data_IF_704306561988
#
_entry.id   IF_704306561988
#
_cell.length_a   1.000
_cell.length_b   1.000
_cell.length_c   1.000
_cell.angle_alpha   90.00
_cell.angle_beta   90.00
_cell.angle_gamma   90.00
#
_symmetry.space_group_name_H-M   'P 1'
#
loop_
_entity.id
_entity.type
_entity.pdbx_description
1 polymer ?
#
# COMPACT_ATOMS: atom_id res chain seq x y z
N UNK A 1 -10.63 -20.17 8.27
CA UNK A 1 -10.03 -18.87 8.54
C UNK A 1 -10.89 -17.43 7.89
N UNK A 2 -10.78 -16.92 9.18
CA UNK A 2 -11.64 -15.87 8.59
C UNK A 2 -10.84 -14.23 8.32
N UNK A 3 -10.64 -13.79 7.19
CA UNK A 3 -10.56 -13.16 6.34
C UNK A 3 -10.50 -11.81 6.97
N UNK A 4 -8.73 -11.21 6.57
CA UNK A 4 -9.03 -9.37 7.59
C UNK A 4 -8.44 -8.53 6.46
N UNK A 5 -9.10 -7.37 7.26
CA UNK A 5 -9.17 -6.31 6.28
C UNK A 5 -8.47 -5.13 7.20
N UNK A 6 -7.50 -4.15 6.35
CA UNK A 6 -7.07 -3.15 6.68
C UNK A 6 -7.71 -2.08 6.15
N UNK A 7 -7.90 -1.34 6.97
CA UNK A 7 -8.96 -0.10 6.45
C UNK A 7 -8.15 1.27 6.55
N UNK A 8 -8.07 1.75 5.52
CA UNK A 8 -7.01 2.98 5.11
C UNK A 8 -8.34 3.98 5.50
N UNK A 9 -8.47 5.12 6.61
CA UNK A 9 -9.22 6.70 6.59
C UNK A 9 -8.20 7.42 5.73
N UNK A 10 -8.81 7.98 4.56
CA UNK A 10 -7.94 8.87 3.65
C UNK A 10 -8.76 10.07 3.64
N UNK A 11 -7.25 11.18 3.67
CA UNK A 11 -8.05 12.58 3.65
C UNK A 11 -8.58 12.97 2.73
N UNK A 12 -8.83 12.92 1.66
CA UNK A 12 -9.39 12.47 0.45
C UNK A 12 -11.04 12.87 0.45
N UNK A 13 -11.09 11.78 1.55
CA UNK A 13 -12.93 11.44 2.06
C UNK A 13 -13.42 10.56 2.71
N UNK A 14 -12.55 9.63 3.02
CA UNK A 14 -13.33 8.32 3.68
C UNK A 14 -12.36 7.24 3.70
N UNK A 15 -12.86 5.72 4.03
CA UNK A 15 -12.48 4.69 4.47
C UNK A 15 -12.52 3.99 3.02
N UNK A 16 -11.08 3.25 3.01
CA UNK A 16 -10.77 1.82 1.86
C UNK A 16 -10.64 1.05 2.97
N UNK A 17 -11.25 0.05 2.08
CA UNK A 17 -11.21 -1.76 2.93
C UNK A 17 -10.47 -2.19 2.14
N UNK A 18 -9.40 -2.68 2.53
CA UNK A 18 -8.47 -3.72 1.67
C UNK A 18 -8.30 -5.16 2.20
N UNK A 19 -8.94 -5.94 1.45
CA UNK A 19 -8.91 -7.42 2.02
C UNK A 19 -7.39 -7.79 1.91
N UNK A 20 -6.41 -7.94 2.83
CA UNK A 20 -5.22 -8.50 3.55
C UNK A 20 -5.35 -10.06 2.69
N UNK A 21 -3.87 -10.06 2.07
CA UNK A 21 -4.02 -12.02 1.62
C UNK A 21 -2.62 -12.61 1.59
N UNK A 22 -2.70 -13.26 3.12
CA UNK A 22 -1.79 -14.09 3.88
C UNK A 22 -1.51 -15.30 2.85
N UNK A 23 -2.27 -15.55 1.86
CA UNK A 23 -2.32 -16.85 0.91
C UNK A 23 -1.20 -16.57 0.08
N UNK A 24 -0.83 -14.76 -0.14
CA UNK A 24 -0.29 -14.41 -1.45
C UNK A 24 1.29 -13.80 -1.06
N UNK A 25 1.24 -13.54 0.39
CA UNK A 25 2.26 -13.03 0.90
C UNK A 25 2.07 -12.84 2.72
N UNK A 26 2.51 -13.89 3.11
CA UNK A 26 2.29 -14.19 4.61
C UNK A 26 3.36 -13.57 5.07
N UNK A 27 4.00 -12.99 4.66
CA UNK A 27 5.98 -11.74 5.41
C UNK A 27 5.46 -10.29 5.44
N UNK A 28 4.75 -9.98 3.98
CA UNK A 28 4.29 -8.75 3.72
C UNK A 28 3.05 -8.08 5.14
N UNK A 29 1.77 -9.45 4.40
CA UNK A 29 0.87 -9.22 5.31
C UNK A 29 0.99 -9.00 6.75
N UNK A 30 1.96 -9.65 7.71
CA UNK A 30 2.27 -9.73 8.55
C UNK A 30 2.94 -8.10 8.76
N UNK A 31 3.94 -7.97 8.15
CA UNK A 31 4.10 -6.63 8.34
C UNK A 31 3.49 -5.31 8.51
N UNK A 32 2.49 -5.47 7.08
CA UNK A 32 1.18 -4.58 7.37
C UNK A 32 0.81 -4.15 8.66
N UNK A 33 0.42 -5.44 8.83
CA UNK A 33 -0.33 -5.40 10.25
C UNK A 33 0.30 -5.20 11.54
N UNK A 34 1.88 -5.61 11.90
CA UNK A 34 2.89 -4.61 12.90
C UNK A 34 2.84 -3.28 12.76
N UNK A 35 2.50 -2.53 11.73
CA UNK A 35 3.07 -1.24 11.26
C UNK A 35 1.63 -0.61 11.82
N UNK A 36 0.88 -1.27 11.48
CA UNK A 36 -0.62 -0.45 11.63
C UNK A 36 -1.11 -0.72 12.89
N UNK A 37 -0.55 -1.69 13.49
CA UNK A 37 -0.69 -1.84 14.96
C UNK A 37 -0.29 -1.27 15.99
N UNK A 38 0.87 -0.02 15.23
CA UNK A 38 2.26 0.52 15.79
C UNK A 38 1.87 2.09 15.71
N UNK A 39 0.96 2.26 15.02
CA UNK A 39 0.12 3.60 14.52
C UNK A 39 1.16 4.41 13.60
N UNK A 40 2.43 3.36 12.59
CA UNK A 40 3.28 3.65 11.50
C UNK A 40 2.42 4.74 11.01
N UNK A 41 1.49 4.54 10.07
CA UNK A 41 0.93 4.98 8.96
C UNK A 41 -0.43 5.91 9.26
N UNK A 42 -0.36 5.88 10.82
CA UNK A 42 -0.86 6.99 10.83
C UNK A 42 -0.28 8.32 10.83
N UNK A 43 -1.36 9.50 9.77
CA UNK A 43 -0.47 10.50 9.14
C UNK A 43 0.23 10.60 8.22
N UNK A 44 0.81 9.06 7.68
CA UNK A 44 2.01 9.41 6.61
C UNK A 44 0.67 9.72 4.88
N UNK A 45 2.02 10.22 4.38
CA UNK A 45 1.54 10.95 3.21
C UNK A 45 1.44 10.19 2.03
N UNK A 46 0.47 10.68 0.69
CA UNK A 46 0.45 9.75 -0.51
C UNK A 46 1.48 10.65 -1.34
N UNK A 47 3.10 10.42 -1.51
CA UNK A 47 4.38 11.23 -1.79
C UNK A 47 4.28 11.23 -3.34
N UNK A 48 3.74 9.83 -3.89
CA UNK A 48 3.74 9.60 -5.26
C UNK A 48 2.24 9.25 -5.79
N UNK A 49 1.79 10.16 -6.81
CA UNK A 49 0.32 9.98 -7.07
C UNK A 49 0.37 10.03 -9.01
N UNK A 50 0.33 8.94 -9.71
CA UNK A 50 0.29 9.01 -10.84
C UNK A 50 -1.18 8.69 -11.58
N UNK A 51 -1.62 9.41 -12.11
CA UNK A 51 -2.66 8.95 -13.06
C UNK A 51 -2.69 8.23 -13.76
N UNK A 52 -3.79 6.98 -14.02
CA UNK A 52 -3.76 5.81 -14.42
C UNK A 52 -2.58 5.01 -14.03
N UNK A 53 -1.86 5.07 -13.47
CA UNK A 53 -1.16 4.25 -12.76
C UNK A 53 -1.28 3.82 -11.39
N UNK A 54 -0.30 4.55 -9.99
CA UNK A 54 -0.67 4.02 -8.93
C UNK A 54 -0.70 5.52 -7.93
N UNK A 55 -0.69 4.77 -6.91
CA UNK A 55 -0.92 5.97 -5.61
C UNK A 55 0.28 5.47 -4.60
N UNK A 56 0.82 5.35 -4.25
CA UNK A 56 2.35 4.90 -3.78
C UNK A 56 2.32 6.25 -2.19
N UNK A 57 2.50 5.62 -0.94
CA UNK A 57 2.99 5.88 0.17
C UNK A 57 3.43 4.98 0.99
N UNK A 58 3.56 5.34 2.59
CA UNK A 58 4.02 4.57 3.64
C UNK A 58 5.64 4.86 3.52
N UNK A 59 6.04 5.81 3.16
CA UNK A 59 7.07 6.40 3.80
C UNK A 59 7.06 7.64 4.82
N UNK A 60 7.22 7.26 5.67
CA UNK A 60 7.29 8.20 7.65
C UNK A 60 7.65 9.43 6.80
N UNK A 61 8.81 9.92 6.13
CA UNK A 61 9.22 11.11 5.88
C UNK A 61 8.88 11.80 4.93
N UNK A 62 7.58 11.04 4.12
CA UNK A 62 7.16 11.52 3.05
C UNK A 62 7.78 11.94 1.67
N UNK A 63 8.92 11.47 1.50
CA UNK A 63 10.06 12.03 0.09
C UNK A 63 9.91 10.44 -0.69
N UNK A 64 9.87 9.46 -0.05
CA UNK A 64 10.00 8.24 -0.95
C UNK A 64 10.88 7.45 -0.47
N UNK A 65 12.54 7.99 0.40
CA UNK A 65 13.29 7.93 0.55
C UNK A 65 13.50 6.71 2.14
N UNK A 66 12.24 6.34 2.92
CA UNK A 66 12.97 6.32 4.44
C UNK A 66 11.47 4.91 4.25
N UNK A 67 11.63 4.43 5.58
CA UNK A 67 10.97 3.01 5.52
C UNK A 67 11.08 3.05 7.08
N UNK A 68 10.20 1.84 7.91
CA UNK A 68 10.10 1.49 9.13
C UNK A 68 11.91 1.13 9.60
N UNK A 69 11.96 1.24 11.10
CA UNK A 69 13.01 0.69 11.82
C UNK A 69 13.44 -0.49 11.65
N UNK A 70 12.43 -1.61 10.84
CA UNK A 70 12.52 -3.13 11.09
C UNK A 70 13.08 -3.93 9.68
N UNK A 71 13.58 -4.57 9.56
CA UNK A 71 14.45 -5.25 8.96
C UNK A 71 13.54 -5.27 7.41
N UNK A 72 14.12 -4.99 6.21
CA UNK A 72 13.73 -5.14 4.79
C UNK A 72 13.04 -6.81 4.83
N UNK A 73 11.82 -7.14 3.71
CA UNK A 73 11.19 -7.75 3.68
C UNK A 73 11.67 -8.78 2.66
N UNK A 74 11.93 -10.04 2.56
CA UNK A 74 12.31 -10.66 1.52
C UNK A 74 10.97 -11.12 0.66
N UNK A 75 11.11 -10.66 -0.79
CA UNK A 75 10.56 -10.97 -1.99
C UNK A 75 9.37 -11.64 -1.95
N UNK A 76 8.31 -11.95 -1.92
CA UNK A 76 6.92 -12.72 -2.28
C UNK A 76 6.30 -12.63 -3.18
N UNK A 77 7.28 -12.75 -4.55
CA UNK A 77 6.43 -12.54 -5.90
C UNK A 77 5.49 -13.44 -6.01
N UNK A 78 4.29 -13.40 -6.90
CA UNK A 78 3.19 -14.11 -7.22
C UNK A 78 2.48 -14.10 -8.18
N UNK A 79 1.72 -14.87 -8.65
CA UNK A 79 0.86 -14.89 -9.99
C UNK A 79 -0.06 -14.16 -10.12
N UNK A 80 -0.15 -13.04 -8.95
CA UNK A 80 -1.70 -12.15 -8.65
C UNK A 80 -1.36 -11.11 -9.99
N UNK A 81 -2.43 -10.68 -10.67
CA UNK A 81 -2.27 -9.72 -11.73
C UNK A 81 -2.54 -8.54 -11.00
N UNK A 82 -1.50 -7.57 -11.33
CA UNK A 82 -1.18 -5.66 -10.65
C UNK A 82 -2.52 -5.21 -11.87
N UNK A 83 -3.73 -5.42 -11.27
CA UNK A 83 -4.96 -4.57 -11.72
C UNK A 83 -5.43 -3.27 -10.61
N UNK A 84 -6.45 -2.93 -11.30
CA UNK A 84 -7.14 -1.45 -10.64
C UNK A 84 -7.58 -2.45 -9.18
N UNK A 85 -7.31 -2.06 -8.02
CA UNK A 85 -7.36 -2.07 -6.78
C UNK A 85 -6.21 -2.77 -5.62
N UNK A 86 -5.81 -3.28 -7.10
CA UNK A 86 -4.49 -3.85 -6.37
C UNK A 86 -3.13 -3.34 -4.91
N UNK A 87 -2.89 -4.21 -4.24
CA UNK A 87 -2.27 -3.55 -3.31
C UNK A 87 -0.82 -4.28 -3.66
N UNK A 88 0.40 -3.33 -3.31
CA UNK A 88 1.24 -4.33 -3.78
C UNK A 88 2.63 -3.49 -3.40
N UNK A 89 3.82 -4.07 -2.59
CA UNK A 89 5.15 -3.28 -1.84
C UNK A 89 6.04 -2.61 -3.10
N UNK A 90 5.89 -1.25 -2.73
CA UNK A 90 7.17 -0.62 -2.98
C UNK A 90 8.91 -1.20 -2.86
N UNK A 91 9.86 -0.76 -3.46
CA UNK A 91 11.47 -1.62 -3.48
C UNK A 91 12.15 -0.81 -3.92
N UNK A 92 13.20 -0.76 -4.06
CA UNK A 92 14.48 -0.11 -4.48
C UNK A 92 14.49 -1.54 -5.45
N UNK A 93 15.29 -1.27 -6.81
CA UNK A 93 16.10 -2.44 -7.70
C UNK A 93 16.48 -3.87 -7.12
N UNK A 94 17.00 -3.95 -5.53
CA UNK A 94 16.80 -4.92 -4.54
C UNK A 94 15.69 -5.89 -4.54
N UNK A 95 15.76 -6.99 -5.47
CA UNK A 95 14.26 -7.77 -4.90
C UNK A 95 13.77 -8.17 -3.65
N UNK A 96 15.11 -7.95 -2.30
CA UNK A 96 14.32 -8.31 -1.38
C UNK A 96 14.68 -6.61 -0.44
N UNK A 97 14.08 -5.82 -0.59
CA UNK A 97 14.56 -4.53 -0.50
C UNK A 97 13.06 -4.03 0.25
N UNK A 98 12.21 -4.18 -0.03
CA UNK A 98 10.66 -3.95 0.09
C UNK A 98 10.59 -3.69 1.68
N UNK A 99 9.93 -2.68 2.45
CA UNK A 99 9.64 -2.43 3.91
C UNK A 99 8.81 -2.13 4.73
N UNK A 100 7.86 -0.36 4.02
CA UNK A 100 7.15 0.20 4.79
C UNK A 100 6.34 0.43 3.04
N UNK A 101 6.78 1.14 2.77
CA UNK A 101 5.84 1.98 1.29
C UNK A 101 5.44 0.62 0.41
N UNK A 102 4.24 1.30 0.31
CA UNK A 102 3.29 0.55 -0.58
C UNK A 102 2.88 1.30 -1.46
N UNK A 103 2.58 0.95 -2.63
CA UNK A 103 0.88 1.59 -3.71
C UNK A 103 -0.21 0.42 -4.27
N UNK A 104 -1.04 1.46 -4.67
CA UNK A 104 -2.12 1.07 -4.99
C UNK A 104 -2.47 1.30 -6.20
N UNK A 105 -2.86 0.10 -7.11
CA UNK A 105 -2.57 0.79 -8.65
C UNK A 105 -4.25 1.06 -8.88
N UNK A 106 -4.15 1.89 -9.88
CA UNK A 106 -5.51 2.61 -10.58
C UNK A 106 -5.89 1.94 -11.90
N UNK A 107 -5.07 1.09 -12.17
CA UNK A 107 -5.16 0.72 -13.72
C UNK A 107 -4.43 -0.56 -14.33
N UNK A 108 -4.86 -1.18 -15.18
CA UNK A 108 -3.81 -2.22 -15.77
C UNK A 108 -2.31 -1.83 -15.40
N UNK A 109 -1.33 -2.88 -14.81
CA UNK A 109 -0.23 -2.81 -14.77
C UNK A 109 1.01 -4.07 -15.18
N UNK A 110 0.10 -4.65 -16.12
CA UNK A 110 0.84 -5.80 -16.10
C UNK A 110 2.41 -6.13 -16.52
N UNK A 111 2.94 -4.90 -16.35
CA UNK A 111 4.33 -4.64 -16.72
C UNK A 111 5.24 -4.95 -14.96
N UNK A 112 4.35 -5.12 -13.89
CA UNK A 112 4.42 -4.81 -12.49
C UNK A 112 4.27 -6.54 -12.13
N UNK A 113 3.71 -7.02 -12.93
CA UNK A 113 3.65 -8.82 -12.58
C UNK A 113 4.71 -9.43 -11.77
N UNK A 114 4.89 -10.06 -11.18
CA UNK A 114 5.97 -10.43 -10.40
C UNK A 114 7.29 -10.37 -10.26
N UNK A 115 7.36 -9.18 -9.99
CA UNK A 115 8.09 -8.18 -10.03
C UNK A 115 8.18 -7.10 -8.27
N UNK A 116 6.99 -7.50 -8.15
CA UNK A 116 6.23 -6.51 -6.96
C UNK A 116 5.91 -7.65 -5.95
N UNK A 117 5.46 -7.65 -4.94
CA UNK A 117 4.92 -8.62 -4.23
C UNK A 117 3.28 -7.58 -3.61
N UNK A 118 2.12 -8.92 -3.93
CA UNK A 118 0.97 -8.40 -4.04
C UNK A 118 0.72 -8.79 -3.34
N UNK A 119 -0.47 -7.76 -1.76
CA UNK A 119 -0.43 -8.24 -0.53
C UNK A 119 -1.58 -8.15 0.05
N UNK A 120 -2.54 -7.95 -1.15
CA UNK A 120 -3.97 -7.51 -0.50
C UNK A 120 -4.79 -6.25 -1.76
N UNK A 121 -6.06 -6.27 -1.56
CA UNK A 121 -6.63 -5.85 -2.91
C UNK A 121 -8.12 -4.62 -2.48
N UNK A 122 -7.92 -3.63 -3.04
CA UNK A 122 -8.91 -2.79 -2.48
C UNK A 122 -10.80 -3.50 -2.32
N UNK A 123 -11.38 -3.49 -1.57
CA UNK A 123 -12.85 -4.09 -1.76
C UNK A 123 -13.64 -3.08 -1.89
N UNK A 124 -13.35 -2.08 -1.08
CA UNK A 124 -14.41 -0.75 -1.10
C UNK A 124 -14.04 0.17 -0.70
N UNK A 125 -14.47 1.73 -1.49
CA UNK A 125 -13.44 2.77 -1.49
C UNK A 125 -12.29 2.82 -2.14
N UNK A 126 -12.31 2.64 -3.15
CA UNK A 126 -11.28 2.72 -4.31
C UNK A 126 -11.11 4.96 -4.93
N UNK A 127 -12.64 4.91 -5.06
CA UNK A 127 -12.72 6.36 -5.47
C UNK A 127 -12.40 7.43 -4.58
N UNK A 128 -11.88 6.91 -3.06
CA UNK A 128 -11.15 7.66 -2.20
C UNK A 128 -9.90 7.72 -2.46
N UNK A 129 -9.60 6.40 -3.11
CA UNK A 129 -7.86 6.76 -3.74
C UNK A 129 -8.04 7.29 -5.07
N UNK A 130 -8.98 7.73 -5.59
CA UNK A 130 -8.97 7.95 -6.76
C UNK A 130 -8.71 9.33 -6.51
N UNK A 131 -9.12 9.89 -5.66
CA UNK A 131 -9.47 11.44 -5.37
C UNK A 131 -8.03 12.25 -4.55
N UNK A 132 -7.09 11.06 -4.39
CA UNK A 132 -6.08 11.58 -3.69
C UNK A 132 -5.35 12.50 -4.72
N UNK A 133 -4.84 13.76 -4.41
CA UNK A 133 -4.08 14.74 -5.02
C UNK A 133 -2.80 13.88 -5.86
N UNK A 134 -2.63 14.07 -7.21
CA UNK A 134 -1.76 13.95 -8.41
C UNK A 134 -0.62 14.70 -8.34
N UNK A 135 0.51 14.15 -8.47
CA UNK A 135 2.04 14.95 -8.65
C UNK A 135 2.93 13.42 -8.07
N UNK A 136 4.46 13.74 -8.28
CA UNK A 136 5.59 13.08 -7.78
C UNK A 136 6.56 14.55 -7.24
N UNK A 137 6.23 14.78 -5.84
CA UNK A 137 5.10 14.16 -4.93
C UNK A 137 3.94 15.41 -5.62
N UNK A 138 2.64 15.55 -4.80
CA UNK A 138 1.58 16.40 -5.06
C UNK A 138 2.23 17.14 -4.26
N UNK A 139 1.41 18.53 -4.92
CA UNK A 139 1.66 19.33 -4.28
C UNK A 139 1.37 19.60 -3.01
N UNK A 140 0.08 19.57 -2.87
CA UNK A 140 -0.44 19.07 -1.35
C UNK A 140 -0.85 17.54 -1.23
N UNK A 141 -0.03 16.86 -0.63
CA UNK A 141 -0.46 15.58 -0.57
C UNK A 141 -1.47 15.21 0.23
N UNK A 142 -1.88 14.16 0.12
CA UNK A 142 -3.13 13.05 0.64
C UNK A 142 -2.52 12.19 1.39
N UNK A 143 -3.00 11.94 2.81
CA UNK A 143 -2.69 11.28 3.71
C UNK A 143 -3.22 10.04 4.62
N UNK A 144 -3.00 8.66 4.52
CA UNK A 144 -3.88 8.24 5.72
C UNK A 144 -4.26 8.90 7.03
N UNK A 145 -5.05 9.34 7.25
CA UNK A 145 -5.60 10.07 8.67
C UNK A 145 -5.78 8.35 9.75
N UNK A 146 -6.11 7.38 9.62
CA UNK A 146 -5.46 6.42 10.60
C UNK A 146 -5.72 5.07 9.81
N UNK A 147 -4.90 4.23 10.20
CA UNK A 147 -5.04 2.70 9.77
C UNK A 147 -5.62 2.01 10.46
N UNK A 148 -5.97 0.99 10.44
CA UNK A 148 -6.88 -0.31 11.58
C UNK A 148 -6.95 -1.54 10.50
N UNK A 149 -6.34 -2.76 11.88
CA UNK A 149 -6.74 -3.88 11.06
C UNK A 149 -7.96 -4.59 11.79
N UNK A 150 -9.10 -5.06 11.03
CA UNK A 150 -9.71 -5.70 11.60
C UNK A 150 -10.83 -6.91 11.10
N UNK A 151 -11.21 -8.00 11.77
CA UNK A 151 -11.56 -9.31 10.88
C UNK A 151 -12.79 -8.93 10.03
N UNK A 152 -13.15 -9.65 9.18
CA UNK A 152 -14.27 -9.51 8.61
C UNK A 152 -15.52 -10.26 9.75
#
# INVERSE_FOLDING_TARGET
>A
MADEYLTLNLSSGGDVKIKLRPDLAPGHVARIKELVGEGFYDGVKFHRVIPGFMAQGGCPDGTGMGGSSKPDLKAEFNNEPHVRGVCSMARTNAPNSANSQFFIVFDDASFLDRQYTVWGTVEEGMDHVDALPKGEPPREPGSIVKASVSAA
#
